data_IF_877510515087
#
_entry.id   IF_877510515087
#
_cell.length_a   1.000
_cell.length_b   1.000
_cell.length_c   1.000
_cell.angle_alpha   90.00
_cell.angle_beta   90.00
_cell.angle_gamma   90.00
#
_symmetry.space_group_name_H-M   'P 1'
#
loop_
_entity.id
_entity.type
_entity.pdbx_description
1 polymer ?
#
# COMPACT_ATOMS: atom_id res chain seq x y z
N UNK A 1 -16.50 -5.29 -1.78
CA UNK A 1 -15.66 -5.54 -2.67
C UNK A 1 -14.46 -4.94 -2.09
N UNK A 2 -13.68 -5.90 -2.13
CA UNK A 2 -12.01 -4.92 -1.75
C UNK A 2 -11.22 -4.26 -3.17
N UNK A 3 -10.58 -3.92 -3.05
CA UNK A 3 -9.56 -3.32 -4.51
C UNK A 3 -8.28 -3.02 -3.28
N UNK A 4 -7.10 -3.72 -4.55
CA UNK A 4 -5.34 -3.26 -4.14
C UNK A 4 -5.48 -2.37 -5.21
N UNK A 5 -4.10 -1.61 -4.83
CA UNK A 5 -3.83 -0.63 -5.37
C UNK A 5 -2.04 -0.02 -5.26
N UNK A 6 -1.43 0.42 -5.60
CA UNK A 6 -0.29 1.17 -6.10
C UNK A 6 -0.19 2.61 -5.68
N UNK A 7 0.78 2.98 -4.66
CA UNK A 7 1.06 4.54 -4.73
C UNK A 7 2.61 4.50 -4.80
N UNK A 8 3.03 5.11 -6.10
CA UNK A 8 4.38 5.71 -6.29
C UNK A 8 4.46 6.56 -5.74
N UNK A 9 5.38 6.98 -4.80
CA UNK A 9 6.20 7.95 -4.55
C UNK A 9 7.31 8.38 -4.85
N UNK A 10 8.54 7.60 -5.55
CA UNK A 10 9.50 8.24 -5.85
C UNK A 10 9.53 7.35 -7.17
N UNK A 11 10.43 7.75 -8.05
CA UNK A 11 10.65 7.62 -9.33
C UNK A 11 12.06 7.93 -9.38
N UNK A 12 13.26 7.72 -10.15
CA UNK A 12 14.32 7.77 -10.58
C UNK A 12 14.66 7.31 -11.92
N UNK A 13 15.80 7.65 -13.21
CA UNK A 13 15.72 7.09 -13.99
C UNK A 13 17.12 7.23 -13.98
N UNK A 14 17.69 6.05 -14.32
CA UNK A 14 19.49 5.31 -14.11
C UNK A 14 19.63 4.96 -15.31
N UNK A 15 20.87 4.92 -15.84
CA UNK A 15 21.47 4.52 -16.94
C UNK A 15 22.65 4.44 -16.43
N UNK A 16 22.96 2.93 -16.92
CA UNK A 16 23.99 2.07 -16.98
C UNK A 16 24.84 1.89 -18.52
N UNK A 17 26.09 3.02 -18.39
CA UNK A 17 26.87 3.10 -20.11
C UNK A 17 27.92 1.83 -19.82
N UNK A 18 28.06 1.62 -18.65
CA UNK A 18 29.00 0.41 -18.50
C UNK A 18 28.77 -1.29 -19.03
N UNK A 19 30.02 -1.60 -19.35
CA UNK A 19 30.38 -2.67 -19.86
C UNK A 19 29.55 -4.27 -18.66
N UNK A 20 29.66 -3.75 -17.10
CA UNK A 20 29.24 -4.65 -16.00
C UNK A 20 28.16 -4.12 -15.51
N UNK A 21 27.50 -4.88 -14.64
CA UNK A 21 26.15 -4.57 -14.06
C UNK A 21 26.48 -3.09 -12.74
N UNK A 22 25.31 -2.45 -12.92
CA UNK A 22 25.64 -1.43 -11.74
C UNK A 22 24.81 -1.53 -10.75
N UNK A 23 25.26 -0.87 -9.16
CA UNK A 23 24.78 -1.54 -7.70
C UNK A 23 24.10 0.09 -7.50
N UNK A 24 22.57 1.02 -7.72
CA UNK A 24 22.41 2.06 -7.09
C UNK A 24 21.14 1.70 -5.77
N UNK A 25 22.02 2.48 -5.21
CA UNK A 25 20.92 2.52 -3.94
C UNK A 25 20.75 4.14 -3.57
N UNK A 26 19.23 4.28 -3.50
CA UNK A 26 18.13 5.17 -2.15
C UNK A 26 17.91 5.13 -1.41
N UNK A 27 17.86 6.62 -0.92
CA UNK A 27 16.79 6.42 0.48
C UNK A 27 15.68 7.42 0.13
N UNK A 28 14.52 6.43 0.14
CA UNK A 28 13.33 6.81 -0.30
C UNK A 28 12.54 6.84 0.83
N UNK A 29 11.20 7.57 0.54
CA UNK A 29 10.31 7.62 1.63
C UNK A 29 8.85 7.24 0.82
N UNK A 30 8.06 6.64 1.97
CA UNK A 30 6.45 6.40 1.50
C UNK A 30 5.93 6.59 2.78
N UNK A 31 4.28 7.15 2.54
CA UNK A 31 3.86 6.97 3.63
C UNK A 31 2.77 5.46 4.38
N UNK A 32 2.82 5.56 5.09
CA UNK A 32 1.97 4.21 5.73
C UNK A 32 1.05 4.61 6.42
N UNK A 33 -0.12 4.21 5.99
CA UNK A 33 -1.66 4.84 6.78
C UNK A 33 -2.70 3.95 6.75
N UNK A 34 -3.51 3.97 7.88
CA UNK A 34 -4.74 3.37 8.19
C UNK A 34 -5.80 4.04 8.47
N UNK A 35 -7.10 3.88 7.76
CA UNK A 35 -8.19 5.03 7.72
C UNK A 35 -9.77 4.20 7.57
N UNK A 36 -10.89 4.35 8.41
CA UNK A 36 -11.83 4.14 7.80
C UNK A 36 -12.80 4.68 8.40
N UNK A 37 -14.35 4.64 7.85
CA UNK A 37 -15.61 5.19 8.14
C UNK A 37 -16.57 4.01 8.51
N UNK A 38 -16.02 3.61 10.11
CA UNK A 38 -16.78 2.59 10.66
C UNK A 38 -17.57 2.80 12.06
N UNK A 39 -18.11 2.15 12.28
CA UNK A 39 -18.84 2.35 14.06
C UNK A 39 -18.30 2.05 15.06
N UNK A 40 -17.16 1.26 14.84
CA UNK A 40 -16.13 0.90 16.27
C UNK A 40 -14.79 0.65 15.38
N UNK A 41 -13.40 0.50 16.40
CA UNK A 41 -12.51 -0.14 16.00
C UNK A 41 -12.44 -1.62 15.66
N UNK A 42 -13.57 -2.75 16.12
CA UNK A 42 -13.73 -3.89 16.05
C UNK A 42 -13.98 -3.70 14.85
N UNK A 43 -15.44 -3.25 14.05
CA UNK A 43 -15.01 -3.63 12.83
C UNK A 43 -14.47 -3.30 11.65
N UNK A 44 -13.47 -2.24 11.81
CA UNK A 44 -12.72 -2.18 11.06
C UNK A 44 -11.61 -2.87 11.27
N UNK A 45 -10.98 -4.08 12.13
CA UNK A 45 -10.36 -5.06 13.02
C UNK A 45 -10.92 -6.57 12.07
N UNK A 46 -13.05 -6.65 11.96
CA UNK A 46 -13.29 -7.29 11.32
C UNK A 46 -13.08 -7.00 9.68
N UNK A 47 -12.94 -6.46 9.47
CA UNK A 47 -12.73 -5.85 7.76
C UNK A 47 -11.41 -6.46 7.22
N UNK A 48 -10.65 -6.02 7.96
CA UNK A 48 -9.09 -6.47 8.09
C UNK A 48 -9.09 -7.88 7.89
N UNK A 49 -9.31 -8.44 8.70
CA UNK A 49 -9.46 -10.01 8.81
C UNK A 49 -10.74 -10.47 7.64
N UNK A 50 -11.34 -10.49 7.31
CA UNK A 50 -12.13 -10.61 5.86
C UNK A 50 -11.15 -10.26 4.50
N UNK A 51 -11.05 -9.50 4.86
CA UNK A 51 -9.20 -8.96 3.23
C UNK A 51 -8.23 -9.64 3.54
N UNK A 52 -7.83 -10.43 4.52
CA UNK A 52 -6.68 -11.56 5.18
C UNK A 52 -5.68 -9.94 4.92
N UNK A 53 -5.59 -8.96 4.32
CA UNK A 53 -4.08 -8.16 4.70
C UNK A 53 -4.41 -7.18 6.12
N UNK A 54 -3.06 -7.49 6.88
CA UNK A 54 -2.96 -6.79 7.70
C UNK A 54 -2.58 -5.35 7.15
N UNK A 55 -2.77 -4.56 8.86
CA UNK A 55 -2.19 -3.17 8.53
C UNK A 55 -1.01 -2.82 9.02
N UNK A 56 -0.27 -1.90 8.18
CA UNK A 56 1.19 -1.23 8.27
C UNK A 56 0.94 -0.50 10.22
N UNK A 57 0.04 0.03 10.04
CA UNK A 57 -0.07 0.95 11.31
C UNK A 57 -1.72 1.62 11.84
N UNK A 58 -2.18 1.80 12.88
CA UNK A 58 -3.19 1.50 14.00
C UNK A 58 -3.87 2.11 13.06
N UNK A 59 -5.25 1.83 12.89
CA UNK A 59 -6.76 2.75 12.70
C UNK A 59 -6.45 4.00 12.73
N UNK A 60 -6.39 5.31 11.96
CA UNK A 60 -6.40 6.87 12.25
C UNK A 60 -4.65 7.35 12.09
N UNK A 61 -3.91 6.37 12.16
CA UNK A 61 -2.33 6.64 11.58
C UNK A 61 -1.99 6.91 10.53
N UNK A 62 -1.07 7.72 10.09
CA UNK A 62 -0.72 8.14 9.36
C UNK A 62 1.47 8.42 9.66
N UNK A 63 2.00 7.32 9.28
CA UNK A 63 3.34 7.79 9.50
C UNK A 63 4.17 7.38 8.27
N UNK A 64 5.15 8.36 8.38
CA UNK A 64 6.37 8.70 7.12
C UNK A 64 7.17 7.20 7.41
N UNK A 65 7.48 6.80 6.52
CA UNK A 65 8.15 5.44 6.81
C UNK A 65 9.58 5.72 5.86
N UNK A 66 10.82 5.88 6.28
CA UNK A 66 11.78 6.16 5.45
C UNK A 66 12.84 4.48 5.23
N UNK A 67 13.27 4.18 3.64
CA UNK A 67 13.96 3.39 3.62
C UNK A 67 15.24 3.51 2.15
N UNK A 68 16.45 2.20 2.59
CA UNK A 68 17.30 2.63 1.74
C UNK A 68 16.59 1.33 1.13
N UNK A 69 16.24 1.49 -0.38
CA UNK A 69 16.15 0.85 -1.06
C UNK A 69 17.60 0.51 -2.37
N UNK A 70 17.95 -0.36 -2.50
CA UNK A 70 19.13 -1.21 -3.55
C UNK A 70 18.95 -1.55 -5.17
N UNK A 71 18.72 -1.07 -5.97
CA UNK A 71 18.67 -1.48 -7.60
C UNK A 71 19.71 -2.15 -8.34
N UNK A 72 19.69 -3.36 -9.05
CA UNK A 72 20.50 -3.65 -9.89
C UNK A 72 20.12 -4.11 -11.52
N UNK A 73 21.24 -2.88 -11.99
CA UNK A 73 20.73 -2.60 -12.86
C UNK A 73 22.38 -2.92 -13.91
N UNK A 74 21.55 -3.85 -15.41
CA UNK A 74 22.39 -4.85 -16.00
C UNK A 74 23.28 -3.67 -16.97
N UNK A 75 24.27 -4.04 -17.75
CA UNK A 75 24.99 -2.78 -18.87
C UNK A 75 24.24 -2.63 -19.81
N UNK A 76 25.03 -1.52 -20.64
CA UNK A 76 24.18 -1.01 -21.59
C UNK A 76 22.71 -1.21 -21.12
N UNK A 77 22.28 -0.58 -20.30
CA UNK A 77 20.83 -0.13 -19.76
C UNK A 77 20.10 0.93 -19.00
N UNK A 78 19.06 1.46 -19.52
CA UNK A 78 18.34 2.17 -19.12
C UNK A 78 16.96 1.86 -18.00
N UNK A 79 17.26 2.17 -16.44
CA UNK A 79 15.92 1.73 -16.28
C UNK A 79 15.38 2.49 -15.77
N UNK A 80 14.01 2.64 -15.01
CA UNK A 80 13.17 3.33 -14.78
C UNK A 80 12.98 2.86 -13.00
N UNK A 81 13.45 3.20 -12.20
CA UNK A 81 13.25 2.98 -10.53
C UNK A 81 12.53 3.51 -10.05
N UNK A 82 11.47 2.44 -9.15
CA UNK A 82 9.99 3.09 -8.66
C UNK A 82 10.40 2.50 -7.23
N UNK A 83 9.77 3.80 -6.38
CA UNK A 83 9.44 2.91 -4.77
C UNK A 83 8.20 3.84 -4.45
N UNK A 84 7.12 2.89 -3.57
CA UNK A 84 5.89 3.47 -3.02
C UNK A 84 5.29 2.63 -2.33
N UNK A 85 4.18 2.70 -1.75
CA UNK A 85 3.31 2.09 -1.09
C UNK A 85 2.12 1.00 -1.93
N UNK A 86 2.13 -0.49 -1.57
CA UNK A 86 0.74 -0.75 -1.76
C UNK A 86 -0.15 -0.89 -0.49
N UNK A 87 -1.37 -0.69 -1.02
CA UNK A 87 -3.04 0.06 -0.35
C UNK A 87 -3.91 -1.17 -0.93
N UNK A 88 -4.93 -1.52 0.34
CA UNK A 88 -6.07 -2.11 -0.10
C UNK A 88 -7.10 -1.02 0.82
N UNK A 89 -8.36 -1.05 -0.12
CA UNK A 89 -9.18 -0.37 0.38
C UNK A 89 -10.65 -1.60 0.25
N UNK A 90 -11.17 -1.41 1.39
CA UNK A 90 -12.42 -2.54 1.15
C UNK A 90 -13.79 -1.40 1.84
N UNK A 91 -14.90 -2.19 1.77
CA UNK A 91 -16.20 -1.71 1.53
C UNK A 91 -17.35 -2.60 1.85
N UNK A 92 -17.94 -2.45 3.10
CA UNK A 92 -19.08 -3.79 3.38
C UNK A 92 -20.09 -2.87 4.60
N UNK A 93 -21.23 -3.54 4.91
CA UNK A 93 -22.16 -2.52 5.94
C UNK A 93 -22.47 -3.61 7.25
N UNK A 94 -22.63 -2.41 7.64
CA UNK A 94 -22.81 -2.95 9.33
C UNK A 94 -24.57 -3.19 9.15
N UNK A 95 -24.91 -4.28 9.56
CA UNK A 95 -26.77 -4.51 9.97
C UNK A 95 -26.34 -4.78 11.21
N UNK A 96 -27.88 -3.99 11.41
CA UNK A 96 -28.57 -3.80 12.69
C UNK A 96 -29.81 -4.72 13.00
N UNK A 97 -30.22 -5.50 13.82
CA UNK A 97 -31.19 -6.21 13.88
C UNK A 97 -31.86 -6.04 15.17
N UNK A 98 -33.13 -6.42 15.34
CA UNK A 98 -34.13 -6.01 16.59
C UNK A 98 -35.10 -7.31 16.58
N UNK A 99 -34.98 -8.41 17.24
CA UNK A 99 -35.98 -9.39 17.53
C UNK A 99 -35.71 -10.08 15.78
N UNK A 100 -34.55 -10.56 15.00
CA UNK A 100 -34.34 -10.84 13.92
C UNK A 100 -34.57 -10.43 12.60
N UNK A 101 -35.36 -8.86 13.28
CA UNK A 101 -35.35 -8.02 11.77
C UNK A 101 -34.75 -6.77 11.76
N UNK A 102 -33.80 -7.08 10.53
CA UNK A 102 -33.33 -6.05 9.91
C UNK A 102 -33.58 -4.92 10.45
N UNK A 103 -33.08 -3.46 11.30
CA UNK A 103 -33.56 -2.44 11.58
C UNK A 103 -32.74 -1.02 10.72
N UNK A 104 -31.97 -1.40 10.26
CA UNK A 104 -31.18 -0.46 10.00
C UNK A 104 -29.93 -0.93 9.40
N UNK A 105 -28.92 -0.51 8.43
CA UNK A 105 -27.73 -0.78 7.48
C UNK A 105 -26.85 0.37 7.25
N UNK A 106 -25.39 0.32 7.63
CA UNK A 106 -24.69 1.48 7.39
C UNK A 106 -23.79 0.53 6.57
N UNK A 107 -23.14 1.67 5.42
CA UNK A 107 -22.20 1.30 4.39
C UNK A 107 -21.26 1.58 5.58
N UNK A 108 -19.79 0.80 5.57
CA UNK A 108 -18.77 1.31 6.16
C UNK A 108 -17.43 1.01 4.82
N UNK A 109 -16.62 1.49 5.40
CA UNK A 109 -15.17 1.19 4.46
C UNK A 109 -13.88 1.56 5.30
N UNK A 110 -12.47 1.10 4.63
CA UNK A 110 -11.81 1.23 4.87
C UNK A 110 -10.58 1.26 4.13
N UNK A 111 -9.20 1.80 4.29
CA UNK A 111 -8.04 1.93 3.21
C UNK A 111 -6.65 2.18 4.06
N UNK A 112 -6.15 1.19 3.84
CA UNK A 112 -4.86 0.78 4.39
C UNK A 112 -3.64 0.19 3.74
N UNK A 113 -2.28 1.21 4.01
CA UNK A 113 -1.19 0.32 3.43
C UNK A 113 -0.93 -0.84 4.05
N UNK A 114 -0.17 -1.55 3.59
CA UNK A 114 0.26 -2.73 4.16
C UNK A 114 1.61 -3.42 4.18
N UNK A 115 2.14 -2.60 2.72
CA UNK A 115 3.58 -2.73 2.32
C UNK A 115 4.31 -2.08 1.63
N UNK A 116 5.60 -1.43 1.71
CA UNK A 116 6.53 -1.12 0.58
C UNK A 116 6.49 -1.58 -0.77
N UNK A 117 6.14 -0.94 -1.68
CA UNK A 117 6.97 -1.31 -3.22
C UNK A 117 7.82 -0.36 -3.78
N UNK A 118 8.74 -1.67 -4.19
CA UNK A 118 9.61 -1.02 -5.19
C UNK A 118 10.18 -2.33 -6.46
N UNK A 119 10.25 -1.77 -7.61
CA UNK A 119 10.85 -1.85 -8.78
C UNK A 119 11.85 -1.17 -9.58
N UNK A 120 12.12 -2.10 -10.58
CA UNK A 120 12.98 -1.49 -11.69
C UNK A 120 12.35 -1.72 -13.11
N UNK A 121 11.88 -0.72 -13.95
CA UNK A 121 11.15 -0.81 -15.31
C UNK A 121 12.41 -0.17 -16.59
N UNK A 122 12.54 -1.19 -16.99
CA UNK A 122 13.75 -0.94 -18.52
C UNK A 122 13.20 -0.30 -19.28
N UNK A 123 13.66 1.03 -19.67
CA UNK A 123 13.34 1.70 -20.86
C UNK A 123 13.95 1.09 -22.07
N UNK A 124 12.99 1.44 -23.57
CA UNK A 124 13.27 1.05 -24.39
C UNK A 124 14.42 1.96 -25.74
#
# INVERSE_FOLDING_TARGET
MDTKGLTIYWTHTHVNNKSTTDTVSHTVKREAYASATVSSSSTFNEMVMEVGISTEVSLGARVEKTTTVTWTIPPHSTYTLRYGSRWVKATGKENYYSRGTLISSKTVSGQWTYEGYSDSIKQN
#
